data_IF_314813804007
#
_entry.id   IF_314813804007
#
_cell.length_a   1.000
_cell.length_b   1.000
_cell.length_c   1.000
_cell.angle_alpha   90.00
_cell.angle_beta   90.00
_cell.angle_gamma   90.00
#
_symmetry.space_group_name_H-M   'P 1'
#
loop_
_entity.id
_entity.type
_entity.pdbx_description
1 polymer ?
#
# COMPACT_ATOMS: atom_id res chain seq x y z
N UNK A 1 -29.14 3.30 -4.40
CA UNK A 1 -27.75 3.27 -4.19
C UNK A 1 -27.04 2.27 -4.86
N UNK A 2 -25.82 2.71 -5.88
CA UNK A 2 -25.21 1.67 -6.39
C UNK A 2 -23.89 1.66 -5.92
N UNK A 3 -23.79 0.82 -5.17
CA UNK A 3 -22.53 0.36 -4.59
C UNK A 3 -21.61 0.60 -5.76
N UNK A 4 -20.97 1.78 -5.70
CA UNK A 4 -19.44 2.01 -6.49
C UNK A 4 -18.64 0.87 -6.50
N UNK A 5 -18.26 0.50 -7.10
CA UNK A 5 -16.72 -0.44 -6.90
C UNK A 5 -15.94 0.40 -6.35
N UNK A 6 -15.13 -0.65 -5.42
CA UNK A 6 -14.19 -0.21 -4.70
C UNK A 6 -12.43 -0.97 -4.96
N UNK A 7 -11.59 0.15 -4.34
CA UNK A 7 -10.03 -0.93 -4.81
C UNK A 7 -10.03 -0.19 -3.15
N UNK A 8 -8.64 -1.84 -2.60
CA UNK A 8 -7.72 -1.16 -1.74
C UNK A 8 -6.51 -0.76 -2.23
N UNK A 9 -6.18 0.31 -1.18
CA UNK A 9 -4.90 1.29 -1.25
C UNK A 9 -4.07 1.21 -0.15
N UNK A 10 -2.83 0.26 -0.13
CA UNK A 10 -1.97 -0.09 0.85
C UNK A 10 -0.79 0.88 1.14
N UNK A 11 -0.33 1.27 1.69
CA UNK A 11 0.37 2.34 2.28
C UNK A 11 1.51 2.40 3.19
N UNK A 12 2.55 2.49 3.03
CA UNK A 12 4.12 2.37 3.47
C UNK A 12 4.58 3.78 3.69
N UNK A 13 4.52 4.12 5.28
CA UNK A 13 5.57 5.68 5.92
C UNK A 13 6.57 4.85 6.54
N UNK A 14 8.05 4.93 6.31
CA UNK A 14 8.90 5.48 7.02
C UNK A 14 9.70 6.51 6.70
N UNK A 15 10.58 6.98 7.31
CA UNK A 15 11.34 7.94 7.89
C UNK A 15 12.30 8.00 6.38
N UNK A 16 12.78 6.48 5.44
CA UNK A 16 13.38 7.25 4.58
C UNK A 16 12.37 6.93 2.98
N UNK A 17 11.48 5.52 3.53
CA UNK A 17 10.50 5.40 2.03
C UNK A 17 9.42 5.39 2.07
N UNK A 18 8.29 5.92 1.22
CA UNK A 18 6.99 5.93 0.69
C UNK A 18 6.65 4.85 -0.19
N UNK A 19 5.74 3.67 0.15
CA UNK A 19 5.11 3.25 -0.96
C UNK A 19 3.44 2.88 -1.58
N UNK A 20 3.23 2.74 -2.12
CA UNK A 20 1.72 3.13 -2.46
C UNK A 20 1.66 1.27 -3.35
N UNK A 21 0.85 0.71 -2.88
CA UNK A 21 0.34 -0.41 -3.75
C UNK A 21 -1.12 -0.42 -4.15
N UNK A 22 -1.82 -1.10 -5.09
CA UNK A 22 -3.40 -0.77 -5.44
C UNK A 22 -3.79 -2.52 -5.55
N UNK A 23 -5.09 -3.18 -5.01
CA UNK A 23 -5.01 -4.34 -5.20
C UNK A 23 -6.79 -4.03 -5.32
N UNK A 24 -7.66 -5.27 -6.17
CA UNK A 24 -9.01 -5.52 -6.17
C UNK A 24 -9.90 -5.52 -4.61
N UNK A 25 -8.63 -6.30 -3.78
CA UNK A 25 -9.15 -6.58 -2.31
C UNK A 25 -8.18 -6.17 -1.48
N UNK A 26 -7.84 -6.15 -0.10
CA UNK A 26 -7.26 -5.85 0.71
C UNK A 26 -5.97 -7.07 0.93
N UNK A 27 -5.78 -7.73 0.36
CA UNK A 27 -4.98 -9.41 0.69
C UNK A 27 -3.74 -8.73 -0.88
N UNK A 28 -4.91 -8.78 -1.87
CA UNK A 28 -4.16 -8.14 -3.03
C UNK A 28 -3.01 -6.83 -2.79
N UNK A 29 -3.58 -5.99 -2.18
CA UNK A 29 -3.02 -4.58 -2.28
C UNK A 29 -1.99 -5.04 -1.01
N UNK A 30 -1.86 -5.92 -0.12
CA UNK A 30 -0.92 -6.43 0.94
C UNK A 30 0.28 -6.75 0.33
N UNK A 31 -0.23 -8.00 -0.51
CA UNK A 31 0.63 -9.10 -0.92
C UNK A 31 1.78 -8.05 -2.04
N UNK A 32 1.12 -7.42 -2.96
CA UNK A 32 1.71 -6.28 -3.40
C UNK A 32 2.80 -5.32 -2.86
N UNK A 33 2.23 -4.66 -1.85
CA UNK A 33 2.90 -4.15 -0.65
C UNK A 33 4.73 -4.91 -0.39
N UNK A 34 4.47 -6.29 0.08
CA UNK A 34 4.96 -7.03 0.58
C UNK A 34 6.29 -7.26 -1.18
N UNK A 35 5.48 -7.93 -1.83
CA UNK A 35 6.40 -7.91 -3.07
C UNK A 35 7.23 -6.73 -3.57
N UNK A 36 6.61 -5.32 -3.44
CA UNK A 36 7.41 -3.80 -3.71
C UNK A 36 8.50 -4.41 -2.70
N UNK A 37 8.25 -3.84 -1.39
CA UNK A 37 9.44 -3.88 -0.54
C UNK A 37 10.50 -5.09 -0.32
N UNK A 38 10.18 -6.63 -0.80
CA UNK A 38 10.90 -7.20 -0.99
C UNK A 38 11.79 -7.09 -2.08
N UNK A 39 11.77 -6.58 -3.03
CA UNK A 39 13.10 -5.96 -4.51
C UNK A 39 13.02 -4.57 -4.06
N UNK A 40 12.90 -4.18 -3.02
CA UNK A 40 13.50 -2.84 -2.22
C UNK A 40 14.50 -3.16 -1.98
N UNK A 41 14.74 -4.10 -1.07
CA UNK A 41 15.16 -4.67 0.05
C UNK A 41 16.39 -5.29 -0.89
N UNK A 42 16.32 -5.78 -1.89
CA UNK A 42 17.34 -6.65 -2.72
C UNK A 42 18.00 -5.93 -3.48
N UNK A 43 17.54 -4.78 -4.05
CA UNK A 43 18.39 -3.38 -4.64
C UNK A 43 19.33 -2.99 -3.49
N UNK A 44 18.69 -2.59 -2.63
CA UNK A 44 19.33 -1.12 -1.46
C UNK A 44 19.92 -2.07 -0.39
N UNK A 45 20.05 -3.81 -0.58
CA UNK A 45 20.52 -3.92 0.55
C UNK A 45 19.51 -3.53 2.21
N UNK A 46 18.41 -2.91 2.57
CA UNK A 46 17.70 -2.55 3.43
C UNK A 46 17.13 -4.09 4.02
N UNK A 47 17.15 -3.65 5.28
CA UNK A 47 16.58 -5.06 6.42
C UNK A 47 15.21 -5.39 6.21
N UNK A 48 15.45 -6.51 5.46
CA UNK A 48 13.79 -7.44 5.48
C UNK A 48 12.58 -6.85 6.60
N UNK A 49 13.43 -6.89 7.48
CA UNK A 49 12.50 -7.46 9.56
C UNK A 49 12.33 -6.31 9.64
N UNK A 50 12.87 -4.49 9.00
CA UNK A 50 12.78 -3.58 8.99
C UNK A 50 10.89 -3.40 9.44
N UNK A 51 10.30 -3.88 8.36
CA UNK A 51 8.99 -3.76 7.85
C UNK A 51 8.24 -4.48 8.58
N UNK A 52 7.28 -4.18 9.54
CA UNK A 52 6.34 -5.74 9.60
C UNK A 52 4.66 -5.27 9.20
N UNK A 53 4.45 -6.32 8.41
CA UNK A 53 3.04 -6.03 7.47
C UNK A 53 1.89 -5.61 8.04
N UNK A 54 1.52 -6.19 9.53
CA UNK A 54 0.69 -6.04 10.26
C UNK A 54 0.57 -4.58 10.70
N UNK A 55 1.87 -3.88 10.98
CA UNK A 55 1.69 -2.44 12.28
C UNK A 55 1.89 -1.61 11.41
N UNK A 56 2.55 -1.87 10.14
CA UNK A 56 3.39 -1.06 9.15
C UNK A 56 2.27 -0.27 8.07
N UNK A 57 1.69 -1.22 7.39
CA UNK A 57 0.79 -1.43 5.99
C UNK A 57 -0.46 -0.67 6.69
N UNK A 58 -1.10 0.39 6.19
CA UNK A 58 -1.83 1.14 6.42
C UNK A 58 -2.77 0.56 4.91
N UNK A 59 -3.62 0.37 5.57
CA UNK A 59 -4.83 -0.38 3.81
C UNK A 59 -6.36 0.84 4.11
N UNK A 60 -6.23 1.36 2.90
CA UNK A 60 -7.37 2.33 2.69
C UNK A 60 -8.71 1.48 1.36
N UNK A 61 -9.92 1.51 1.73
CA UNK A 61 -11.12 1.44 0.75
C UNK A 61 -10.92 2.48 -0.03
N UNK A 62 -11.28 2.52 -1.05
CA UNK A 62 -11.54 3.79 -1.90
C UNK A 62 -12.52 3.65 -3.13
N UNK A 63 -13.16 4.29 -3.76
CA UNK A 63 -13.96 4.13 -4.81
C UNK A 63 -12.91 4.41 -6.41
N UNK A 64 -13.13 3.52 -7.14
CA UNK A 64 -12.45 3.71 -8.47
C UNK A 64 -12.70 4.51 -8.99
N UNK A 65 -11.52 5.47 -9.49
CA UNK A 65 -11.15 6.75 -10.20
C UNK A 65 -10.88 8.29 -8.99
N UNK A 66 -11.24 7.49 -7.63
CA UNK A 66 -10.54 8.46 -6.93
C UNK A 66 -9.22 8.71 -6.62
N UNK A 67 -9.45 10.15 -6.94
CA UNK A 67 -7.57 11.07 -6.36
C UNK A 67 -6.93 11.06 -5.48
N UNK A 68 -6.04 11.07 -5.18
CA UNK A 68 -5.62 11.10 -3.75
C UNK A 68 -4.59 12.31 -3.67
N UNK A 69 -4.78 13.13 -2.55
CA UNK A 69 -3.46 14.60 -2.32
C UNK A 69 -2.65 13.70 -0.93
N UNK A 70 -1.56 13.73 -0.73
CA UNK A 70 -1.12 13.48 0.24
C UNK A 70 -1.55 12.17 1.04
N UNK A 71 -1.97 11.36 -0.21
CA UNK A 71 -2.35 10.33 0.41
C UNK A 71 -3.99 10.03 1.28
N UNK A 72 -4.40 11.43 1.03
CA UNK A 72 -5.98 11.40 1.43
C UNK A 72 -6.84 11.52 0.10
N UNK A 73 -7.94 11.18 0.24
CA UNK A 73 -9.09 11.28 -0.98
C UNK A 73 -9.52 12.54 -0.51
N UNK A 74 -9.42 12.99 -2.24
CA UNK A 74 -10.25 14.49 -2.55
C UNK A 74 -11.25 14.36 -2.91
#
# INVERSE_FOLDING_TARGET
MTDQPTVAVALVFTSHYRFVTTGATEKEARDAMMAAWQRHCDHTRAERDFLDPDEDIIVLEAPIGSAFRDYSPI
#
